data_IF_040675642733
#
_entry.id   IF_040675642733
#
_cell.length_a   1.000
_cell.length_b   1.000
_cell.length_c   1.000
_cell.angle_alpha   90.00
_cell.angle_beta   90.00
_cell.angle_gamma   90.00
#
_symmetry.space_group_name_H-M   'P 1'
#
loop_
_entity.id
_entity.type
_entity.pdbx_description
1 polymer ?
#
# COMPACT_ATOMS: atom_id res chain seq x y z
N UNK A 1 6.97 64.48 -56.97
CA UNK A 1 6.51 63.80 -57.65
C UNK A 1 5.84 63.32 -56.96
N UNK A 2 4.49 62.77 -58.35
CA UNK A 2 3.64 61.71 -57.83
C UNK A 2 3.94 60.26 -56.82
N UNK A 3 2.82 59.83 -56.53
CA UNK A 3 1.00 59.95 -56.66
C UNK A 3 0.65 58.92 -55.64
N UNK A 4 -0.51 59.10 -54.93
CA UNK A 4 -1.71 58.41 -54.21
C UNK A 4 -2.10 57.65 -54.83
N UNK A 5 -2.88 56.49 -54.28
CA UNK A 5 -3.70 56.31 -52.80
C UNK A 5 -3.42 54.79 -52.44
N UNK A 6 -4.12 54.60 -51.65
CA UNK A 6 -5.44 54.49 -50.74
C UNK A 6 -5.59 53.46 -49.87
N UNK A 7 -6.78 53.86 -48.86
CA UNK A 7 -7.35 52.77 -47.63
C UNK A 7 -8.81 52.53 -48.21
N UNK A 8 -9.50 52.22 -47.26
CA UNK A 8 -9.73 51.91 -46.05
C UNK A 8 -10.17 50.53 -44.81
N UNK A 9 -10.37 50.76 -43.66
CA UNK A 9 -11.29 49.66 -43.00
C UNK A 9 -12.90 50.34 -43.56
N UNK A 10 -14.25 49.47 -42.74
CA UNK A 10 -14.93 49.90 -43.04
C UNK A 10 -15.77 49.52 -42.06
N UNK A 11 -16.36 50.14 -40.73
CA UNK A 11 -17.25 49.78 -39.75
C UNK A 11 -18.54 49.21 -39.27
N UNK A 12 -19.25 48.71 -38.33
CA UNK A 12 -20.25 48.85 -37.80
C UNK A 12 -21.65 48.48 -38.44
N UNK A 13 -23.11 47.94 -37.74
CA UNK A 13 -24.27 47.71 -37.67
C UNK A 13 -25.18 47.62 -39.11
N UNK A 14 -26.38 47.00 -39.11
CA UNK A 14 -27.32 46.64 -38.26
C UNK A 14 -28.43 45.67 -38.37
N UNK A 15 -29.62 45.25 -37.26
CA UNK A 15 -30.28 44.20 -37.07
C UNK A 15 -31.01 44.28 -38.52
N UNK A 16 -31.90 42.74 -38.97
CA UNK A 16 -33.47 42.59 -39.10
C UNK A 16 -33.64 41.37 -38.61
N UNK A 17 -34.58 41.23 -37.98
CA UNK A 17 -35.36 40.18 -37.41
C UNK A 17 -36.65 39.64 -38.36
N UNK A 18 -36.56 38.26 -38.53
CA UNK A 18 -37.20 37.08 -38.85
C UNK A 18 -37.53 36.22 -37.96
N UNK A 19 -39.30 35.90 -37.78
CA UNK A 19 -39.88 35.32 -37.11
C UNK A 19 -39.72 33.71 -37.29
N UNK A 20 -40.50 32.79 -36.48
CA UNK A 20 -40.29 31.65 -35.25
C UNK A 20 -40.80 30.73 -36.25
N UNK A 21 -39.71 29.52 -35.62
CA UNK A 21 -41.08 27.92 -36.31
C UNK A 21 -40.32 27.34 -34.83
N UNK A 22 -41.19 26.82 -34.12
CA UNK A 22 -40.65 26.26 -32.75
C UNK A 22 -41.12 24.36 -33.72
N UNK A 23 -40.44 23.83 -32.89
CA UNK A 23 -40.32 22.24 -32.76
C UNK A 23 -41.23 21.24 -32.23
N UNK A 24 -42.01 20.90 -32.85
CA UNK A 24 -43.79 20.70 -32.58
C UNK A 24 -43.38 19.64 -31.25
N UNK A 25 -44.21 20.00 -30.35
CA UNK A 25 -44.68 19.17 -29.04
C UNK A 25 -45.60 17.89 -29.42
N UNK A 26 -43.86 16.70 -28.69
CA UNK A 26 -45.02 15.53 -28.57
C UNK A 26 -45.94 15.10 -27.61
N UNK A 27 -47.02 14.36 -28.69
CA UNK A 27 -48.30 14.17 -27.90
C UNK A 27 -47.92 13.68 -26.51
N UNK A 28 -48.81 13.95 -25.68
CA UNK A 28 -48.95 13.37 -24.20
C UNK A 28 -49.41 12.05 -23.77
N UNK A 29 -48.72 11.19 -23.14
CA UNK A 29 -48.99 9.11 -23.02
C UNK A 29 -50.03 9.53 -22.33
N UNK A 30 -51.19 9.35 -22.41
CA UNK A 30 -52.28 8.81 -21.21
C UNK A 30 -51.72 8.20 -20.38
N UNK A 31 -52.15 8.78 -18.62
CA UNK A 31 -51.60 7.59 -17.52
C UNK A 31 -52.33 6.05 -17.82
N UNK A 32 -51.45 5.17 -17.55
CA UNK A 32 -52.94 4.33 -17.22
C UNK A 32 -53.45 4.32 -16.49
N UNK A 33 -54.53 3.67 -16.33
CA UNK A 33 -55.84 3.58 -15.21
C UNK A 33 -54.51 2.83 -13.80
N UNK A 34 -55.35 3.05 -12.72
CA UNK A 34 -55.07 2.25 -11.30
C UNK A 34 -55.83 1.11 -12.09
N UNK A 35 -55.63 -0.38 -11.98
CA UNK A 35 -56.34 -1.56 -12.11
C UNK A 35 -57.37 -1.93 -10.45
N UNK A 36 -58.61 -1.79 -10.52
CA UNK A 36 -59.36 -1.83 -10.05
C UNK A 36 -58.85 -3.64 -9.15
N UNK A 37 -59.12 -3.56 -7.94
CA UNK A 37 -58.71 -4.83 -6.74
C UNK A 37 -59.79 -5.80 -7.53
N UNK A 38 -59.50 -6.77 -8.55
CA UNK A 38 -60.16 -8.14 -8.59
C UNK A 38 -60.12 -8.89 -7.65
N UNK A 39 -60.57 -9.28 -6.75
CA UNK A 39 -60.11 -10.12 -5.55
C UNK A 39 -60.06 -11.55 -6.33
N UNK A 40 -58.69 -11.80 -6.75
CA UNK A 40 -58.61 -13.32 -6.94
C UNK A 40 -58.97 -14.19 -5.90
N UNK A 41 -60.05 -15.20 -6.50
CA UNK A 41 -60.53 -16.26 -5.86
C UNK A 41 -59.42 -17.05 -5.74
N UNK A 42 -58.81 -17.45 -5.17
CA UNK A 42 -57.84 -18.84 -4.96
C UNK A 42 -58.41 -20.20 -5.49
N UNK A 43 -57.64 -20.84 -6.14
CA UNK A 43 -58.22 -22.05 -7.01
C UNK A 43 -57.90 -22.82 -5.96
N UNK A 44 -59.33 -23.77 -6.16
CA UNK A 44 -59.27 -25.01 -5.27
C UNK A 44 -58.17 -26.16 -5.41
N UNK A 45 -57.41 -26.80 -4.31
CA UNK A 45 -55.80 -27.99 -4.43
C UNK A 45 -56.71 -28.59 -5.43
N UNK A 46 -55.60 -29.47 -6.77
CA UNK A 46 -56.06 -30.61 -7.10
C UNK A 46 -56.77 -31.75 -6.34
N UNK A 47 -57.48 -32.62 -6.86
CA UNK A 47 -57.85 -33.72 -5.97
C UNK A 47 -56.48 -34.76 -6.73
N UNK A 48 -55.44 -34.48 -5.71
CA UNK A 48 -54.32 -36.02 -6.12
C UNK A 48 -55.49 -37.59 -5.54
N UNK A 49 -55.41 -38.28 -6.57
CA UNK A 49 -55.57 -39.87 -6.36
C UNK A 49 -54.09 -41.16 -5.98
N UNK A 50 -54.77 -41.75 -5.13
CA UNK A 50 -53.93 -42.41 -4.43
C UNK A 50 -53.99 -43.85 -4.87
N UNK A 51 -53.43 -44.64 -5.65
CA UNK A 51 -52.95 -45.95 -6.39
C UNK A 51 -54.39 -47.30 -5.36
N UNK A 52 -54.33 -46.60 -4.32
CA UNK A 52 -55.38 -47.74 -3.77
C UNK A 52 -57.49 -47.37 -3.19
N UNK A 53 -57.46 -46.71 -4.13
CA UNK A 53 -58.93 -46.27 -4.26
C UNK A 53 -59.45 -45.61 -3.38
N UNK A 54 -59.16 -45.43 -2.13
CA UNK A 54 -59.57 -45.14 -0.83
C UNK A 54 -59.70 -43.39 -0.74
N UNK A 55 -61.28 -43.39 -0.69
CA UNK A 55 -61.74 -41.92 -0.30
C UNK A 55 -60.90 -41.26 0.61
N UNK A 56 -59.86 -40.09 0.51
CA UNK A 56 -59.28 -39.46 1.39
C UNK A 56 -60.59 -38.13 2.35
N UNK A 57 -60.98 -38.65 3.20
CA UNK A 57 -62.18 -37.31 3.72
C UNK A 57 -61.59 -36.44 3.92
N UNK A 58 -61.91 -35.49 3.74
CA UNK A 58 -61.16 -34.21 4.79
C UNK A 58 -61.08 -34.03 5.95
N UNK A 59 -59.65 -33.86 6.48
CA UNK A 59 -59.27 -33.34 7.82
C UNK A 59 -60.57 -32.36 8.45
N UNK A 60 -60.45 -33.09 9.86
CA UNK A 60 -61.94 -32.60 10.46
C UNK A 60 -61.20 -30.86 10.87
N UNK A 61 -62.49 -30.10 10.80
CA UNK A 61 -61.68 -28.85 11.26
C UNK A 61 -61.11 -28.52 12.58
N UNK A 62 -61.22 -29.49 13.55
CA UNK A 62 -59.85 -29.36 14.81
C UNK A 62 -58.39 -29.76 14.24
N UNK A 63 -58.63 -31.03 13.47
CA UNK A 63 -57.17 -31.46 12.48
C UNK A 63 -56.40 -30.17 11.78
N UNK A 64 -57.26 -29.80 10.99
CA UNK A 64 -56.65 -28.36 10.43
C UNK A 64 -56.17 -27.46 11.23
N UNK A 65 -56.56 -27.09 12.15
CA UNK A 65 -56.00 -25.90 13.29
C UNK A 65 -54.71 -26.00 13.44
N UNK A 66 -54.12 -27.67 13.83
CA UNK A 66 -53.09 -27.63 14.33
C UNK A 66 -52.24 -27.72 12.85
N UNK A 67 -52.13 -28.16 11.54
CA UNK A 67 -51.55 -27.57 10.73
C UNK A 67 -51.39 -26.55 10.07
N UNK A 68 -51.92 -25.34 10.29
CA UNK A 68 -51.85 -24.26 10.06
C UNK A 68 -51.18 -23.28 11.09
N UNK A 69 -50.89 -23.85 12.73
CA UNK A 69 -50.01 -23.24 13.40
C UNK A 69 -48.55 -23.01 13.50
N UNK A 70 -48.05 -23.88 13.10
CA UNK A 70 -46.93 -24.15 12.19
C UNK A 70 -46.34 -22.96 11.33
N UNK A 71 -46.61 -22.12 11.09
CA UNK A 71 -46.25 -20.80 10.04
C UNK A 71 -46.44 -19.80 10.23
N UNK A 72 -46.24 -19.15 11.43
CA UNK A 72 -45.77 -17.69 11.50
C UNK A 72 -43.93 -17.16 11.69
N UNK A 73 -43.53 -17.35 10.54
CA UNK A 73 -42.25 -16.77 10.54
C UNK A 73 -42.57 -15.21 10.71
N UNK A 74 -41.78 -15.25 11.94
CA UNK A 74 -42.08 -13.49 12.51
C UNK A 74 -41.30 -12.74 11.09
N UNK A 75 -41.97 -12.13 10.78
CA UNK A 75 -40.75 -10.76 9.80
C UNK A 75 -39.34 -10.49 10.41
N UNK A 76 -38.35 -11.21 10.02
CA UNK A 76 -37.45 -9.98 11.06
C UNK A 76 -37.46 -9.21 10.84
N UNK A 77 -36.91 -8.24 12.25
CA UNK A 77 -37.14 -7.01 12.43
C UNK A 77 -36.12 -6.31 11.84
N UNK A 78 -36.12 -5.36 11.37
CA UNK A 78 -35.18 -4.63 10.63
C UNK A 78 -34.35 -3.91 11.34
N UNK A 79 -32.92 -4.69 11.61
CA UNK A 79 -32.14 -4.45 12.07
C UNK A 79 -31.31 -3.31 11.64
N UNK A 80 -31.65 -2.21 11.83
CA UNK A 80 -30.78 -0.91 11.31
C UNK A 80 -29.15 -1.37 11.60
N UNK A 81 -28.57 -2.05 11.27
CA UNK A 81 -26.95 -1.83 11.76
C UNK A 81 -26.43 -0.57 11.25
N UNK A 82 -25.41 0.27 12.02
CA UNK A 82 -24.99 1.21 11.50
C UNK A 82 -24.03 1.24 10.03
N UNK A 83 -23.04 0.01 10.05
CA UNK A 83 -22.71 -0.39 8.37
C UNK A 83 -23.77 -0.31 7.73
N UNK A 84 -24.77 -0.39 7.52
CA UNK A 84 -26.17 -0.18 6.66
C UNK A 84 -26.56 1.23 6.65
N UNK A 85 -25.79 2.16 6.85
CA UNK A 85 -26.14 3.74 6.85
C UNK A 85 -25.14 3.61 5.56
N UNK A 86 -26.08 4.75 4.67
CA UNK A 86 -25.15 5.64 3.48
C UNK A 86 -24.13 6.38 3.88
N UNK A 87 -23.65 6.85 5.00
CA UNK A 87 -22.63 7.35 5.46
C UNK A 87 -21.21 6.79 6.59
N UNK A 88 -21.81 5.25 6.64
CA UNK A 88 -20.82 4.39 7.85
C UNK A 88 -19.52 4.62 6.51
N UNK A 89 -19.37 4.42 5.15
CA UNK A 89 -18.55 3.96 4.30
C UNK A 89 -17.64 5.21 4.21
N UNK A 90 -18.12 6.36 3.87
CA UNK A 90 -17.31 8.09 3.85
C UNK A 90 -16.65 8.00 5.31
N UNK A 91 -17.64 7.82 6.43
CA UNK A 91 -17.27 8.24 7.48
C UNK A 91 -15.93 7.52 8.06
N UNK A 92 -15.90 6.16 7.59
CA UNK A 92 -14.66 5.39 8.17
C UNK A 92 -13.96 6.00 7.28
N UNK A 93 -13.64 6.28 5.95
CA UNK A 93 -12.66 6.25 5.35
C UNK A 93 -12.17 7.88 5.60
N UNK A 94 -12.66 8.88 5.95
CA UNK A 94 -12.43 10.16 6.66
C UNK A 94 -11.92 9.99 7.93
N UNK A 95 -12.18 9.09 8.73
CA UNK A 95 -11.43 8.47 10.19
C UNK A 95 -10.07 7.83 10.26
N UNK A 96 -10.09 7.23 8.82
CA UNK A 96 -8.27 6.39 8.38
C UNK A 96 -7.65 7.58 7.70
N UNK A 97 -8.27 8.40 7.08
CA UNK A 97 -7.51 9.61 6.45
C UNK A 97 -6.74 10.46 7.60
N UNK A 98 -7.51 10.56 8.90
CA UNK A 98 -7.08 11.42 9.86
C UNK A 98 -6.41 10.86 10.74
N UNK A 99 -6.86 9.76 10.86
CA UNK A 99 -5.62 8.74 11.60
C UNK A 99 -4.36 8.36 10.97
N UNK A 100 -4.46 8.12 9.65
CA UNK A 100 -3.06 8.54 8.62
C UNK A 100 -2.15 9.79 9.01
N UNK A 101 -2.93 11.19 8.97
CA UNK A 101 -2.48 12.17 8.76
C UNK A 101 -1.94 12.47 10.33
N UNK A 102 -2.83 12.34 11.01
CA UNK A 102 -2.12 12.26 12.69
C UNK A 102 -0.84 11.81 13.12
N UNK A 103 -0.76 10.05 11.84
CA UNK A 103 0.34 8.89 12.37
C UNK A 103 1.29 9.73 11.66
N UNK A 104 1.26 10.34 10.65
CA UNK A 104 2.73 10.59 10.23
C UNK A 104 2.99 12.05 10.12
N UNK A 105 1.91 12.92 11.26
CA UNK A 105 2.57 14.16 11.74
C UNK A 105 3.21 13.94 12.93
N UNK A 106 2.65 12.73 14.19
CA UNK A 106 3.42 12.20 15.03
C UNK A 106 4.65 11.57 14.88
N UNK A 107 4.96 11.36 13.62
CA UNK A 107 6.37 10.58 13.72
C UNK A 107 7.25 11.94 12.88
N UNK A 108 6.74 12.36 12.12
CA UNK A 108 7.75 13.66 11.59
C UNK A 108 7.76 15.25 12.21
N UNK A 109 6.66 15.11 13.05
CA UNK A 109 6.76 16.15 14.22
C UNK A 109 6.68 17.38 13.28
N UNK A 110 6.12 17.79 11.95
CA UNK A 110 6.15 18.55 10.56
C UNK A 110 5.44 18.58 10.19
N UNK A 111 5.10 20.03 9.21
CA UNK A 111 3.45 20.14 8.22
C UNK A 111 4.49 21.11 7.64
N UNK A 112 4.27 20.62 6.41
CA UNK A 112 3.84 19.31 5.96
C UNK A 112 4.78 19.08 5.79
N UNK A 113 4.44 17.28 6.39
CA UNK A 113 5.12 16.08 6.41
C UNK A 113 5.43 15.56 5.77
N UNK A 114 5.02 15.16 4.54
CA UNK A 114 5.21 14.36 3.35
C UNK A 114 6.00 15.61 1.93
N UNK A 115 6.50 15.42 0.93
CA UNK A 115 7.37 16.32 -0.12
C UNK A 115 7.51 15.32 -1.06
N UNK A 116 7.31 15.95 -2.62
CA UNK A 116 7.18 15.33 -3.69
C UNK A 116 8.59 15.41 -4.13
N UNK A 117 9.49 14.57 -4.43
CA UNK A 117 10.84 14.86 -5.46
C UNK A 117 10.78 15.01 -7.12
N UNK A 118 11.05 16.68 -7.43
CA UNK A 118 10.57 17.00 -8.49
C UNK A 118 11.76 17.04 -9.48
N UNK A 119 13.07 16.86 -9.05
CA UNK A 119 14.33 16.67 -9.63
C UNK A 119 14.94 15.51 -9.94
N UNK A 120 15.97 15.28 -10.94
CA UNK A 120 16.98 14.15 -10.57
C UNK A 120 18.25 14.45 -9.59
N UNK A 121 18.28 15.58 -9.18
CA UNK A 121 19.42 16.08 -8.29
C UNK A 121 20.14 14.84 -7.18
N UNK A 122 19.27 14.22 -6.91
CA UNK A 122 19.09 12.82 -5.74
C UNK A 122 19.48 11.70 -6.25
N UNK A 123 19.35 11.58 -7.55
CA UNK A 123 19.17 10.23 -8.27
C UNK A 123 20.56 9.62 -8.37
N UNK A 124 20.67 8.23 -8.31
CA UNK A 124 22.47 7.79 -8.86
C UNK A 124 21.90 7.23 -10.31
N UNK A 125 22.26 7.95 -11.22
CA UNK A 125 22.34 7.45 -12.81
C UNK A 125 20.95 8.07 -13.36
N UNK A 126 20.58 6.80 -14.14
CA UNK A 126 19.28 7.50 -14.95
C UNK A 126 18.51 6.40 -14.90
N UNK A 127 18.60 5.23 -13.92
CA UNK A 127 17.49 4.39 -13.59
C UNK A 127 17.07 4.30 -11.88
N UNK A 128 15.51 4.05 -12.25
CA UNK A 128 15.21 4.31 -10.73
C UNK A 128 15.83 2.68 -9.41
N UNK A 129 15.83 3.17 -8.60
CA UNK A 129 16.67 2.24 -7.81
C UNK A 129 16.13 2.69 -6.32
N UNK A 130 15.36 1.27 -5.95
CA UNK A 130 14.93 1.15 -4.89
C UNK A 130 15.84 1.61 -3.07
N UNK A 131 15.15 2.41 -2.67
CA UNK A 131 15.96 2.74 -1.39
C UNK A 131 16.99 4.10 -1.77
N UNK A 132 17.44 4.25 -2.68
CA UNK A 132 17.76 6.15 -3.19
C UNK A 132 16.43 6.81 -3.77
N UNK A 133 16.41 7.91 -3.44
CA UNK A 133 15.76 9.06 -3.45
C UNK A 133 15.77 9.48 -5.07
N UNK A 134 14.33 8.95 -5.83
CA UNK A 134 14.45 9.41 -6.91
C UNK A 134 13.59 10.21 -7.53
N UNK A 135 13.51 10.96 -9.25
CA UNK A 135 12.17 11.93 -9.47
C UNK A 135 11.11 10.73 -9.62
N UNK A 136 9.65 11.75 -8.72
CA UNK A 136 8.38 11.04 -7.94
C UNK A 136 8.28 10.04 -6.70
N UNK A 137 9.65 10.39 -6.55
CA UNK A 137 8.92 9.55 -4.93
C UNK A 137 8.71 10.40 -4.15
N UNK A 138 8.21 9.74 -3.05
CA UNK A 138 7.92 11.35 -1.70
C UNK A 138 8.51 10.92 -0.44
N UNK A 139 9.00 11.82 0.17
CA UNK A 139 9.63 12.16 1.27
C UNK A 139 9.21 12.46 2.79
N UNK A 140 8.95 11.87 3.76
CA UNK A 140 8.98 12.03 4.73
C UNK A 140 9.98 13.27 5.26
N UNK A 141 9.38 14.67 5.63
CA UNK A 141 10.00 15.69 6.41
C UNK A 141 10.56 15.94 7.85
N UNK A 142 11.45 14.90 8.93
CA UNK A 142 11.07 14.63 9.95
C UNK A 142 11.61 16.12 10.65
N UNK A 143 11.11 16.37 11.74
CA UNK A 143 12.04 17.83 11.94
C UNK A 143 12.50 17.24 13.15
N UNK A 144 13.77 17.35 13.03
CA UNK A 144 15.38 16.88 14.03
C UNK A 144 16.17 18.23 14.22
N UNK A 145 16.60 18.19 15.41
CA UNK A 145 17.57 19.51 15.93
C UNK A 145 18.80 19.61 15.08
N UNK A 146 19.03 20.95 14.87
CA UNK A 146 19.84 20.82 13.96
C UNK A 146 21.66 19.62 14.34
N UNK A 147 21.86 20.10 15.65
CA UNK A 147 23.09 19.49 16.25
C UNK A 147 22.94 17.84 16.30
N UNK A 148 21.89 17.09 15.47
CA UNK A 148 21.99 15.54 14.95
C UNK A 148 21.78 15.55 13.88
N UNK A 149 21.83 16.69 13.07
CA UNK A 149 21.88 16.00 11.34
C UNK A 149 23.14 15.69 11.35
N UNK A 150 23.74 14.23 10.15
CA UNK A 150 24.79 14.20 10.04
C UNK A 150 25.08 14.45 9.08
N UNK A 151 26.36 15.10 8.86
CA UNK A 151 27.26 15.46 7.74
C UNK A 151 27.46 14.61 6.64
N UNK A 152 28.00 14.79 5.36
CA UNK A 152 28.74 13.94 4.61
C UNK A 152 29.90 13.30 4.85
N UNK A 153 31.15 14.36 5.57
CA UNK A 153 32.15 14.61 6.06
C UNK A 153 32.11 13.71 7.56
N UNK A 154 31.09 13.87 8.07
CA UNK A 154 31.06 13.18 9.53
C UNK A 154 30.45 11.49 9.39
N UNK A 155 29.58 11.38 8.36
CA UNK A 155 29.26 10.42 7.87
C UNK A 155 30.00 9.44 7.03
N UNK A 156 30.63 9.82 6.76
CA UNK A 156 32.00 8.90 6.44
C UNK A 156 33.31 8.23 7.11
N UNK A 157 33.83 9.02 8.22
CA UNK A 157 34.22 9.40 9.30
C UNK A 157 33.25 8.02 10.47
N UNK A 158 31.89 8.14 10.26
CA UNK A 158 31.33 6.97 11.12
C UNK A 158 30.68 5.99 10.70
N UNK A 159 31.06 5.52 9.26
CA UNK A 159 30.49 4.90 8.59
C UNK A 159 28.78 4.92 8.22
N UNK A 160 28.21 6.04 8.56
CA UNK A 160 27.01 6.25 8.95
C UNK A 160 26.29 6.30 7.27
N UNK A 161 25.68 6.27 6.53
CA UNK A 161 24.96 6.50 5.06
C UNK A 161 23.27 6.54 5.48
N UNK A 162 22.66 6.92 4.52
CA UNK A 162 21.10 7.44 4.32
C UNK A 162 20.83 7.77 2.60
N UNK A 163 20.15 6.79 1.98
CA UNK A 163 19.92 6.64 0.44
C UNK A 163 20.80 6.75 -0.12
N UNK A 164 21.59 5.59 0.07
CA UNK A 164 23.28 5.13 -0.81
C UNK A 164 24.80 5.74 -0.70
N UNK A 165 24.04 6.99 0.50
CA UNK A 165 25.63 7.30 0.33
C UNK A 165 25.61 8.03 1.76
N UNK A 166 26.97 8.37 1.91
CA UNK A 166 27.23 9.04 3.58
C UNK A 166 26.42 10.09 3.85
N UNK A 167 25.94 10.10 5.21
CA UNK A 167 25.65 11.16 6.04
C UNK A 167 23.89 11.14 5.95
N UNK A 168 23.24 12.17 6.26
CA UNK A 168 22.06 12.61 6.41
C UNK A 168 21.50 13.31 4.78
N UNK A 169 20.01 13.53 4.99
CA UNK A 169 19.59 14.34 3.90
C UNK A 169 18.60 15.16 4.28
N UNK A 170 18.58 16.37 4.01
CA UNK A 170 18.08 17.37 4.51
C UNK A 170 17.02 18.31 3.08
N UNK A 171 15.69 18.87 3.90
CA UNK A 171 15.21 19.65 3.44
C UNK A 171 15.27 20.97 3.45
N UNK A 172 15.53 21.91 2.38
CA UNK A 172 15.33 23.32 3.21
C UNK A 172 14.72 24.68 2.08
N UNK A 173 14.33 25.65 3.02
CA UNK A 173 14.58 26.94 2.09
C UNK A 173 15.41 27.48 1.39
N UNK A 174 15.72 27.61 0.29
CA UNK A 174 16.80 28.51 -0.66
C UNK A 174 16.85 29.73 0.05
N UNK A 175 17.89 30.31 0.49
CA UNK A 175 17.73 31.63 1.28
C UNK A 175 16.98 31.88 2.61
N UNK A 176 16.12 31.36 2.87
CA UNK A 176 14.74 30.89 3.77
C UNK A 176 13.93 31.42 3.31
N UNK A 177 13.86 31.51 1.54
CA UNK A 177 12.68 32.02 1.12
C UNK A 177 11.30 30.89 0.72
N UNK A 178 10.28 32.00 0.88
CA UNK A 178 8.91 31.02 0.47
C UNK A 178 9.22 30.44 -0.86
N UNK A 179 9.17 29.12 -1.60
CA UNK A 179 8.95 28.70 -2.48
C UNK A 179 8.90 26.70 -2.65
N UNK A 180 9.97 26.32 -3.89
CA UNK A 180 9.85 24.82 -3.88
C UNK A 180 11.12 24.48 -2.86
N UNK A 181 10.91 23.56 -1.70
CA UNK A 181 12.26 23.04 -0.84
C UNK A 181 13.01 22.16 -1.89
N UNK A 182 14.30 22.53 -1.46
CA UNK A 182 15.35 21.91 -1.92
C UNK A 182 15.96 20.24 -0.82
N UNK A 183 15.83 18.96 -1.74
CA UNK A 183 16.44 18.03 -1.06
C UNK A 183 17.65 17.61 -1.18
N UNK A 184 18.31 18.10 -0.53
CA UNK A 184 20.04 17.46 -0.66
C UNK A 184 20.33 17.13 0.62
N UNK A 185 21.82 16.96 0.47
CA UNK A 185 23.08 16.22 1.27
C UNK A 185 23.76 17.70 1.86
N UNK A 186 23.55 17.21 3.08
CA UNK A 186 24.80 18.86 4.13
C UNK A 186 26.31 17.48 4.01
N UNK A 187 27.06 18.93 2.86
CA UNK A 187 28.15 17.71 3.06
C UNK A 187 29.31 18.37 4.21
N UNK A 188 29.33 19.38 4.34
CA UNK A 188 29.78 19.79 5.47
C UNK A 188 29.49 21.20 6.44
N UNK A 189 29.34 21.13 7.65
CA UNK A 189 28.79 22.33 8.54
C UNK A 189 30.11 23.64 8.98
N UNK A 190 29.77 24.57 8.26
CA UNK A 190 30.62 25.37 8.76
C UNK A 190 30.16 26.73 9.46
N UNK A 191 30.66 27.19 10.23
CA UNK A 191 30.43 28.34 11.72
C UNK A 191 31.21 29.30 11.15
N UNK A 192 30.48 30.22 11.71
CA UNK A 192 30.60 31.39 11.16
C UNK A 192 31.02 32.29 12.84
N UNK A 193 32.57 33.02 12.39
CA UNK A 193 32.93 34.13 13.29
C UNK A 193 32.73 35.48 13.14
N UNK A 194 31.61 36.22 13.60
CA UNK A 194 31.47 37.69 13.46
C UNK A 194 32.61 38.10 13.94
N UNK A 195 32.79 38.56 14.85
CA UNK A 195 34.29 39.11 14.94
C UNK A 195 35.28 39.25 14.61
N UNK A 196 35.63 37.86 13.78
CA UNK A 196 37.13 37.46 12.32
C UNK A 196 36.24 38.07 11.27
N UNK A 197 35.37 37.96 10.96
CA UNK A 197 34.79 37.45 9.97
C UNK A 197 35.67 36.26 9.11
N UNK A 198 35.58 35.20 10.12
CA UNK A 198 36.48 33.77 9.34
C UNK A 198 35.29 32.62 9.43
N UNK A 199 35.70 31.26 8.73
CA UNK A 199 34.70 30.48 9.16
C UNK A 199 35.68 29.08 9.68
N UNK A 200 34.88 28.64 10.41
CA UNK A 200 35.84 27.26 10.92
C UNK A 200 34.95 26.35 10.62
N UNK A 201 35.54 25.04 10.53
CA UNK A 201 34.65 23.57 10.18
C UNK A 201 35.16 22.51 11.24
N UNK A 202 34.73 22.50 12.62
CA UNK A 202 35.02 21.66 13.47
C UNK A 202 35.20 20.03 13.31
N UNK A 203 34.68 19.55 12.81
CA UNK A 203 33.74 18.36 12.24
C UNK A 203 35.05 18.03 11.00
N UNK A 204 36.02 18.74 10.65
CA UNK A 204 36.99 18.37 9.44
C UNK A 204 38.31 17.83 10.68
N UNK A 205 38.21 18.02 12.02
CA UNK A 205 39.46 18.07 12.77
C UNK A 205 39.27 16.10 12.96
N UNK A 206 40.63 15.70 13.03
CA UNK A 206 41.06 14.47 12.84
C UNK A 206 40.88 13.88 11.30
N UNK A 207 39.50 13.75 10.48
CA UNK A 207 40.17 13.61 9.19
C UNK A 207 41.37 13.67 8.27
N UNK A 208 41.58 12.53 7.46
CA UNK A 208 42.43 12.61 6.64
C UNK A 208 42.60 14.45 5.63
N UNK A 209 43.55 14.76 5.75
CA UNK A 209 43.75 15.98 5.19
C UNK A 209 45.20 16.39 3.88
N UNK A 210 44.83 16.73 3.19
CA UNK A 210 45.93 17.68 2.44
C UNK A 210 46.21 16.81 1.18
N UNK A 211 47.31 16.45 0.09
CA UNK A 211 47.83 16.00 -0.56
C UNK A 211 47.42 15.22 -1.25
N UNK A 212 47.52 13.81 -0.06
CA UNK A 212 47.58 12.62 0.14
C UNK A 212 46.46 11.94 -0.50
N UNK A 213 46.83 10.48 -1.55
CA UNK A 213 45.66 9.62 -1.75
C UNK A 213 44.50 9.94 -0.81
N UNK A 214 44.49 9.54 0.05
CA UNK A 214 43.80 9.11 1.15
C UNK A 214 42.77 10.50 1.95
N UNK A 215 44.05 11.59 1.26
CA UNK A 215 43.15 13.01 2.12
C UNK A 215 41.65 13.11 1.63
N UNK A 216 41.04 12.88 2.40
CA UNK A 216 39.32 13.50 2.13
C UNK A 216 38.89 14.95 2.00
N UNK A 217 40.05 16.00 2.61
CA UNK A 217 39.63 17.40 2.46
C UNK A 217 41.24 18.02 2.26
N UNK A 218 41.07 19.22 1.84
CA UNK A 218 42.43 20.46 1.86
C UNK A 218 42.13 21.64 1.63
N UNK A 219 42.53 22.33 2.35
CA UNK A 219 42.33 23.59 2.34
C UNK A 219 43.32 24.98 1.41
N UNK A 220 43.12 25.11 0.17
CA UNK A 220 43.97 25.86 -0.32
C UNK A 220 43.68 27.56 0.01
N UNK A 221 45.11 28.18 0.26
CA UNK A 221 45.07 29.38 0.93
C UNK A 221 45.72 29.72 2.28
N UNK A 222 45.48 28.75 3.19
CA UNK A 222 46.50 28.39 4.16
C UNK A 222 47.71 27.25 4.34
N UNK A 223 48.08 27.72 5.51
CA UNK A 223 49.71 27.26 5.67
C UNK A 223 49.47 25.69 5.76
N UNK A 224 49.78 24.74 4.82
CA UNK A 224 49.84 23.74 5.16
C UNK A 224 49.06 22.76 4.69
N UNK A 225 47.46 23.58 3.86
CA UNK A 225 46.67 23.10 3.34
C UNK A 225 45.71 21.86 4.01
N UNK A 226 45.60 21.98 5.52
CA UNK A 226 45.26 21.41 6.62
C UNK A 226 44.59 22.11 7.30
N UNK A 227 44.06 23.51 7.26
CA UNK A 227 43.81 24.38 8.49
C UNK A 227 41.87 23.89 8.48
N UNK A 228 41.64 23.96 9.71
CA UNK A 228 39.57 23.77 9.49
C UNK A 228 39.31 24.88 10.40
N UNK A 229 40.03 25.61 11.09
CA UNK A 229 39.91 26.94 11.79
C UNK A 229 40.21 28.18 11.89
N UNK A 230 39.54 29.36 11.81
CA UNK A 230 39.97 30.78 11.19
C UNK A 230 40.25 31.10 9.85
N UNK A 231 39.82 29.70 8.72
CA UNK A 231 39.72 30.26 7.36
C UNK A 231 38.95 31.53 7.20
N UNK A 232 40.46 32.22 6.47
CA UNK A 232 40.08 33.52 5.91
C UNK A 232 39.40 33.77 5.06
N UNK A 233 38.61 34.44 4.69
CA UNK A 233 37.72 35.10 3.34
C UNK A 233 38.79 34.96 1.88
N UNK A 234 38.39 33.94 1.17
CA UNK A 234 39.38 33.70 0.17
C UNK A 234 39.87 32.08 -0.37
N UNK A 235 39.54 31.82 1.25
CA UNK A 235 40.62 29.95 1.61
C UNK A 235 39.10 29.35 0.35
N UNK A 236 40.04 28.43 -0.46
CA UNK A 236 38.99 27.00 -1.52
C UNK A 236 39.35 25.99 -0.32
N UNK A 237 37.91 25.40 0.43
CA UNK A 237 37.62 24.23 0.56
C UNK A 237 37.43 23.29 -0.38
N UNK A 238 38.25 22.48 -0.49
CA UNK A 238 38.55 20.92 -1.46
C UNK A 238 37.50 19.82 -0.89
N UNK A 239 37.10 19.30 -1.21
CA UNK A 239 36.49 17.85 -0.42
C UNK A 239 36.56 16.92 -1.67
N UNK A 240 37.19 15.62 -1.19
CA UNK A 240 37.34 14.57 -2.43
C UNK A 240 36.66 13.11 -1.70
N UNK A 241 36.11 12.52 -3.06
CA UNK A 241 35.52 11.57 -2.66
C UNK A 241 33.91 11.85 -1.92
N UNK A 242 33.43 12.72 -2.84
CA UNK A 242 31.62 13.12 -2.37
C UNK A 242 31.15 12.10 -3.60
N UNK A 243 30.20 11.65 -2.62
CA UNK A 243 29.01 10.97 -3.36
C UNK A 243 29.05 9.70 -4.60
N UNK A 244 28.73 9.10 -4.97
CA UNK A 244 28.46 7.77 -5.80
C UNK A 244 29.25 7.88 -6.78
N UNK A 245 29.77 9.40 -7.39
CA UNK A 245 30.76 9.55 -8.81
C UNK A 245 32.46 9.89 -8.24
N UNK A 246 32.40 9.49 -6.20
CA UNK A 246 33.81 9.97 -5.61
C UNK A 246 34.09 10.96 -6.25
N UNK A 247 33.12 12.67 -6.25
CA UNK A 247 33.53 13.89 -7.34
C UNK A 247 34.53 14.41 -6.33
N UNK A 248 35.21 15.27 -6.52
CA UNK A 248 35.81 16.35 -5.54
C UNK A 248 34.62 17.67 -5.86
N UNK A 249 34.51 18.27 -4.79
CA UNK A 249 33.88 19.84 -4.70
C UNK A 249 34.69 20.54 -4.40
N UNK A 250 34.94 21.83 -5.02
CA UNK A 250 35.68 22.77 -4.63
C UNK A 250 34.61 24.00 -4.52
N UNK A 251 35.04 24.64 -3.26
CA UNK A 251 34.27 26.20 -3.08
C UNK A 251 35.34 27.09 -2.55
N UNK A 252 34.97 28.06 -2.95
CA UNK A 252 35.63 29.40 -2.24
C UNK A 252 34.51 29.96 -1.15
N UNK A 253 35.54 29.99 -0.24
CA UNK A 253 34.53 30.53 1.11
C UNK A 253 34.58 32.08 0.95
N UNK A 254 33.52 33.16 0.95
CA UNK A 254 33.40 34.20 1.06
C UNK A 254 32.13 35.43 0.89
N UNK A 255 32.16 36.13 1.26
CA UNK A 255 30.60 37.11 2.11
C UNK A 255 29.15 36.52 0.41
N UNK A 256 29.84 36.66 -0.93
CA UNK A 256 28.89 36.29 -1.59
C UNK A 256 28.52 34.58 -1.71
N UNK A 257 28.75 34.15 -2.26
CA UNK A 257 28.56 32.22 -1.81
C UNK A 257 28.69 31.77 -0.50
N UNK A 258 28.80 32.24 0.23
CA UNK A 258 28.94 31.70 1.68
C UNK A 258 27.68 32.32 2.51
N UNK A 259 27.73 33.25 2.19
CA UNK A 259 27.05 34.53 3.42
C UNK A 259 27.84 35.08 4.11
N UNK A 260 27.38 35.24 5.63
CA UNK A 260 27.85 36.11 6.66
C UNK A 260 27.42 34.88 8.11
N UNK A 261 26.68 34.13 7.93
CA UNK A 261 26.13 33.30 9.03
C UNK A 261 26.94 31.56 8.92
N UNK A 262 26.56 31.22 9.96
CA UNK A 262 26.74 29.24 10.27
C UNK A 262 25.82 28.75 9.69
N UNK A 263 26.13 26.99 9.06
CA UNK A 263 25.16 26.65 8.24
C UNK A 263 25.72 25.57 7.66
N UNK A 264 24.96 24.94 6.91
CA UNK A 264 25.39 23.40 5.86
C UNK A 264 26.01 24.44 4.62
N UNK A 265 26.78 23.64 3.84
CA UNK A 265 27.20 23.34 2.36
C UNK A 265 26.59 22.04 2.29
N UNK A 266 25.91 22.10 0.82
CA UNK A 266 24.67 21.55 0.53
C UNK A 266 25.00 21.25 -0.85
N UNK A 267 24.83 20.09 -1.47
CA UNK A 267 24.78 19.36 -2.85
C UNK A 267 23.92 17.83 -3.29
N UNK A 268 23.88 17.92 -4.30
CA UNK A 268 22.25 17.09 -5.11
C UNK A 268 23.51 16.24 -5.32
N UNK A 269 22.86 14.93 -4.70
CA UNK A 269 24.00 13.27 -5.17
C UNK A 269 24.08 13.44 -6.56
N UNK A 270 23.43 13.58 -7.64
CA UNK A 270 23.98 14.04 -8.67
C UNK A 270 24.13 14.70 -9.23
N UNK A 271 24.16 16.01 -8.67
CA UNK A 271 25.24 17.41 -8.71
C UNK A 271 26.66 17.44 -9.57
N UNK A 272 27.12 16.72 -10.42
CA UNK A 272 28.20 16.69 -11.01
C UNK A 272 28.90 16.69 -12.41
N UNK A 273 29.67 17.51 -12.66
CA UNK A 273 30.49 17.52 -14.13
C UNK A 273 31.83 16.35 -14.26
N UNK A 274 31.28 15.08 -14.89
CA UNK A 274 31.90 14.01 -15.34
C UNK A 274 32.86 13.90 -16.64
N UNK A 275 33.14 15.36 -17.19
CA UNK A 275 33.53 15.60 -18.56
C UNK A 275 35.42 15.65 -18.48
N UNK A 276 35.53 15.46 -17.28
CA UNK A 276 37.07 15.05 -16.49
C UNK A 276 37.23 14.37 -15.91
N UNK A 277 38.22 13.78 -15.19
CA UNK A 277 38.29 12.70 -14.10
C UNK A 277 39.50 13.19 -13.08
N UNK A 278 39.14 13.04 -11.91
CA UNK A 278 38.18 13.03 -10.92
C UNK A 278 36.85 13.84 -11.25
N UNK A 279 35.42 13.11 -11.22
CA UNK A 279 34.54 14.06 -11.67
C UNK A 279 34.41 15.45 -10.73
N UNK A 280 33.90 16.60 -11.09
CA UNK A 280 33.85 18.15 -10.22
C UNK A 280 32.47 17.87 -9.83
N UNK A 281 32.21 18.15 -8.46
CA UNK A 281 30.83 18.39 -7.74
C UNK A 281 30.56 19.74 -7.60
N UNK A 282 29.23 20.38 -8.18
CA UNK A 282 28.42 21.16 -7.84
C UNK A 282 28.08 21.68 -6.98
N UNK A 283 28.18 22.06 -5.43
CA UNK A 283 27.30 22.30 -4.48
C UNK A 283 26.49 23.68 -4.94
N UNK A 284 25.28 23.60 -4.45
CA UNK A 284 23.90 24.64 -4.42
C UNK A 284 24.69 26.05 -4.16
N UNK A 285 25.78 26.11 -3.31
CA UNK A 285 26.60 27.75 -2.91
C UNK A 285 27.84 28.16 -4.48
N UNK A 286 27.42 27.31 -5.00
CA UNK A 286 28.53 27.31 -6.23
C UNK A 286 28.10 27.65 -7.35
N UNK A 287 28.40 27.32 -8.67
CA UNK A 287 28.00 27.57 -9.84
C UNK A 287 26.61 27.56 -10.13
N UNK A 288 25.97 26.39 -9.37
CA UNK A 288 24.30 26.45 -9.17
C UNK A 288 23.60 28.06 -8.77
N UNK A 289 24.30 28.48 -7.68
CA UNK A 289 23.49 29.51 -7.02
C UNK A 289 22.29 29.64 -6.78
N UNK A 290 22.29 28.19 -6.08
CA UNK A 290 20.66 27.90 -5.65
C UNK A 290 20.49 28.52 -4.02
N UNK A 291 21.53 28.50 -3.58
CA UNK A 291 21.32 28.98 -2.02
C UNK A 291 22.33 30.04 -1.82
N UNK A 292 22.59 30.67 -0.84
CA UNK A 292 23.98 30.57 0.10
C UNK A 292 24.08 29.22 1.38
N UNK A 293 24.95 29.39 2.02
CA UNK A 293 24.74 28.27 3.48
C UNK A 293 23.53 28.01 3.67
N UNK A 294 23.24 27.27 3.65
CA UNK A 294 21.65 26.71 4.93
C UNK A 294 22.15 27.15 6.11
N UNK A 295 21.10 28.04 6.51
CA UNK A 295 21.05 28.02 8.17
C UNK A 295 20.59 27.46 8.72
N UNK A 296 20.80 26.77 9.97
CA UNK A 296 19.63 26.12 10.56
C UNK A 296 18.56 26.55 10.61
N UNK A 297 18.19 27.71 10.55
CA UNK A 297 16.84 27.92 10.94
C UNK A 297 16.11 28.02 9.22
N UNK A 298 16.66 27.13 7.94
CA UNK A 298 16.40 27.33 6.73
C UNK A 298 15.72 26.02 6.31
N UNK A 299 16.35 25.05 7.51
CA UNK A 299 16.17 23.64 7.47
C UNK A 299 14.46 23.23 7.48
N UNK A 300 14.12 22.70 6.81
CA UNK A 300 12.23 22.41 6.72
C UNK A 300 12.65 20.73 8.02
N UNK A 301 13.29 20.47 7.40
CA UNK A 301 13.44 18.59 8.30
C UNK A 301 14.45 17.88 7.50
N UNK A 302 14.70 16.73 8.00
CA UNK A 302 15.37 16.01 7.65
C UNK A 302 15.01 14.56 6.59
N UNK A 303 14.87 14.13 6.03
CA UNK A 303 14.44 12.88 5.45
C UNK A 303 14.25 11.80 5.65
N UNK A 304 13.40 10.85 6.41
CA UNK A 304 13.47 9.90 7.25
C UNK A 304 12.54 9.39 6.64
N UNK A 305 12.41 8.63 5.78
CA UNK A 305 11.38 7.56 5.10
C UNK A 305 11.04 8.47 3.76
N UNK A 306 10.42 7.18 2.76
CA UNK A 306 10.25 7.08 1.25
C UNK A 306 8.95 6.61 1.39
N UNK A 307 7.74 6.70 0.33
CA UNK A 307 7.45 5.97 -0.78
C UNK A 307 7.47 6.04 -1.86
N UNK A 308 8.12 5.44 -2.50
CA UNK A 308 8.33 5.49 -4.16
C UNK A 308 7.27 5.42 -4.83
N UNK A 309 7.40 6.35 -6.20
CA UNK A 309 7.09 6.06 -7.02
C UNK A 309 5.38 6.94 -7.20
N UNK A 310 4.43 7.26 -6.07
CA UNK A 310 3.82 7.69 -5.82
C UNK A 310 3.71 9.59 -6.37
N UNK A 311 4.62 9.82 -5.89
CA UNK A 311 4.56 10.81 -6.42
C UNK A 311 4.63 11.39 -8.19
N UNK A 312 5.07 10.61 -8.94
CA UNK A 312 5.13 10.47 -10.23
C UNK A 312 4.07 11.04 -10.53
N UNK A 313 2.87 10.43 -9.90
CA UNK A 313 1.08 10.96 -10.10
C UNK A 313 1.11 12.61 -10.28
N UNK A 314 2.06 13.14 -9.08
CA UNK A 314 1.45 15.29 -9.26
C UNK A 314 2.81 15.51 -10.26
N UNK A 315 3.92 15.07 -10.94
CA UNK A 315 4.29 14.87 -11.95
C UNK A 315 4.06 14.81 -13.25
N UNK A 316 3.20 14.36 -13.37
CA UNK A 316 2.09 13.36 -14.55
C UNK A 316 1.12 14.67 -14.50
N UNK A 317 0.30 15.37 -13.57
CA UNK A 317 -0.88 16.48 -13.63
C UNK A 317 0.30 17.91 -13.66
N UNK A 318 1.36 17.73 -13.21
CA UNK A 318 1.99 19.21 -13.32
C UNK A 318 3.14 19.11 -14.75
N UNK A 319 2.96 18.32 -15.64
CA UNK A 319 3.23 18.71 -16.80
C UNK A 319 5.24 18.11 -16.82
N UNK A 320 5.50 17.65 -15.75
CA UNK A 320 6.89 17.56 -15.70
C UNK A 320 6.96 15.97 -15.41
N UNK A 321 6.15 15.06 -15.90
CA UNK A 321 6.65 13.54 -16.60
C UNK A 321 7.89 13.10 -17.19
N UNK A 322 8.29 13.58 -17.45
CA UNK A 322 9.62 13.81 -18.40
C UNK A 322 11.40 13.90 -17.04
N UNK A 323 10.83 14.12 -15.59
CA UNK A 323 11.93 14.14 -14.45
C UNK A 323 11.70 12.71 -14.14
N UNK A 324 10.81 12.11 -14.15
CA UNK A 324 10.52 11.15 -13.19
C UNK A 324 11.34 9.26 -14.37
N UNK A 325 11.84 8.78 -13.99
CA UNK A 325 12.77 7.53 -14.78
C UNK A 325 11.91 6.78 -15.42
N UNK A 326 11.78 5.82 -16.59
CA UNK A 326 10.92 5.20 -17.19
C UNK A 326 10.80 3.99 -16.29
N UNK A 327 11.22 3.59 -15.41
CA UNK A 327 11.10 2.32 -14.33
C UNK A 327 10.03 2.84 -13.85
N UNK A 328 10.27 4.03 -12.87
CA UNK A 328 9.36 4.34 -11.83
C UNK A 328 7.95 3.67 -12.19
N UNK A 329 7.57 4.89 -13.55
CA UNK A 329 6.08 4.29 -14.06
C UNK A 329 6.02 3.06 -14.31
N UNK A 330 6.65 1.90 -14.17
CA UNK A 330 6.14 0.44 -14.50
C UNK A 330 6.07 0.49 -12.91
N UNK A 331 6.77 0.23 -11.70
CA UNK A 331 6.95 0.11 -10.67
C UNK A 331 5.72 0.34 -9.70
N UNK A 332 5.23 2.01 -10.33
CA UNK A 332 4.13 2.38 -9.89
C UNK A 332 2.88 1.23 -10.39
N UNK A 333 3.10 1.12 -11.45
CA UNK A 333 2.08 0.69 -11.96
C UNK A 333 1.60 -0.87 -11.39
N UNK A 334 3.12 -1.63 -11.21
CA UNK A 334 2.85 -3.02 -10.59
C UNK A 334 2.11 -3.03 -9.33
N UNK A 335 2.79 -1.87 -8.48
CA UNK A 335 2.42 -1.78 -7.44
C UNK A 335 0.78 -1.04 -7.08
N UNK A 336 0.00 -0.24 -8.04
CA UNK A 336 -1.27 -0.27 -7.99
C UNK A 336 -1.61 -1.33 -8.33
N UNK A 337 -1.16 -2.62 -9.00
CA UNK A 337 -2.13 -3.72 -9.48
C UNK A 337 -1.58 -4.91 -8.40
N UNK A 338 -0.92 -4.71 -7.83
CA UNK A 338 -0.97 -6.03 -6.12
C UNK A 338 -2.16 -5.00 -5.72
N UNK A 339 -1.87 -3.92 -4.94
CA UNK A 339 -2.51 -3.41 -4.34
C UNK A 339 -4.08 -3.58 -4.60
N UNK A 340 -4.67 -3.63 -5.45
CA UNK A 340 -6.09 -3.70 -6.08
C UNK A 340 -6.50 -5.56 -6.02
N UNK A 341 -5.23 -6.14 -6.68
CA UNK A 341 -5.15 -7.69 -6.48
C UNK A 341 -5.04 -7.66 -5.15
N UNK A 342 -4.85 -7.66 -4.28
CA UNK A 342 -5.17 -7.70 -2.52
C UNK A 342 -6.16 -7.10 -2.15
N UNK A 343 -6.80 -5.91 -2.75
CA UNK A 343 -8.42 -5.91 -2.04
C UNK A 343 -9.23 -6.98 -2.55
N UNK A 344 -9.20 -7.39 -4.15
CA UNK A 344 -10.06 -8.30 -4.65
C UNK A 344 -9.85 -9.81 -3.82
N UNK A 345 -8.41 -10.28 -3.87
CA UNK A 345 -8.44 -11.13 -2.53
C UNK A 345 -8.69 -11.33 -1.26
N UNK A 346 -8.59 -10.47 -0.33
CA UNK A 346 -9.71 -9.99 0.83
C UNK A 346 -10.74 -9.69 0.58
N UNK A 347 -11.78 -9.36 -0.53
CA UNK A 347 -13.32 -9.13 -0.82
C UNK A 347 -13.59 -10.60 -1.21
N UNK A 348 -12.81 -11.74 -1.75
CA UNK A 348 -13.14 -13.21 -2.09
C UNK A 348 -13.04 -13.57 -1.06
N UNK A 349 -11.87 -13.52 -0.70
CA UNK A 349 -11.48 -14.83 0.53
C UNK A 349 -12.42 -14.48 1.67
N UNK A 350 -12.85 -13.24 2.14
CA UNK A 350 -13.91 -12.91 3.40
C UNK A 350 -15.27 -13.52 2.93
N UNK A 351 -15.68 -14.03 1.20
CA UNK A 351 -17.12 -14.60 1.16
C UNK A 351 -16.65 -16.04 1.43
N UNK A 352 -15.50 -16.82 1.49
CA UNK A 352 -15.42 -17.74 1.59
C UNK A 352 -15.44 -18.04 3.22
N UNK A 353 -14.82 -17.22 4.10
CA UNK A 353 -14.54 -17.19 5.46
C UNK A 353 -15.86 -16.31 6.20
N UNK A 354 -17.19 -17.01 5.52
CA UNK A 354 -18.08 -16.67 6.41
C UNK A 354 -18.21 -17.93 7.25
N UNK A 355 -18.11 -17.59 8.63
CA UNK A 355 -18.31 -18.10 10.05
C UNK A 355 -20.07 -18.62 9.53
N UNK A 356 -19.70 -20.48 9.78
CA UNK A 356 -21.15 -21.48 10.00
C UNK A 356 -21.75 -20.47 10.84
N UNK A 357 -23.43 -20.07 10.42
CA UNK A 357 -23.89 -19.34 10.89
C UNK A 357 -24.31 -20.32 12.16
N UNK A 358 -24.52 -19.81 13.54
CA UNK A 358 -24.44 -21.24 14.95
C UNK A 358 -25.59 -21.32 15.11
N UNK A 359 -26.59 -21.20 14.41
CA UNK A 359 -28.22 -21.86 14.09
C UNK A 359 -27.99 -23.29 13.36
N UNK A 360 -26.79 -23.71 12.09
CA UNK A 360 -27.01 -24.60 11.57
C UNK A 360 -26.12 -25.22 12.14
N UNK A 361 -24.77 -24.74 13.19
CA UNK A 361 -24.30 -26.17 13.92
C UNK A 361 -25.17 -26.79 15.03
N UNK A 362 -26.10 -25.68 15.64
CA UNK A 362 -27.67 -26.49 16.75
C UNK A 362 -28.55 -26.82 15.61
N UNK A 363 -28.28 -27.03 14.46
CA UNK A 363 -29.69 -27.84 13.41
C UNK A 363 -29.06 -28.96 13.17
N UNK A 364 -27.43 -28.50 13.35
CA UNK A 364 -27.45 -30.19 12.98
C UNK A 364 -26.96 -30.89 14.21
N UNK A 365 -26.15 -30.38 15.25
CA UNK A 365 -26.24 -31.41 16.49
C UNK A 365 -27.92 -31.78 16.81
N UNK A 366 -28.77 -31.08 17.14
CA UNK A 366 -30.14 -31.51 16.91
C UNK A 366 -30.48 -32.37 16.34
N UNK A 367 -30.18 -32.78 14.64
CA UNK A 367 -30.83 -33.65 13.74
C UNK A 367 -29.71 -35.28 14.19
N UNK A 368 -28.53 -34.84 14.89
CA UNK A 368 -27.43 -35.92 15.14
C UNK A 368 -28.16 -36.51 16.59
N UNK A 369 -28.43 -35.96 17.46
CA UNK A 369 -29.34 -36.28 18.27
C UNK A 369 -30.81 -37.15 18.37
N UNK A 370 -31.09 -36.73 17.29
CA UNK A 370 -32.80 -37.34 16.79
C UNK A 370 -32.12 -38.52 16.04
N UNK A 371 -31.45 -38.90 15.34
CA UNK A 371 -31.13 -39.51 14.52
C UNK A 371 -30.27 -40.59 15.77
N UNK A 372 -29.77 -40.11 17.21
CA UNK A 372 -29.03 -41.51 17.84
C UNK A 372 -30.27 -41.93 18.45
N UNK A 373 -31.47 -41.24 19.04
CA UNK A 373 -32.76 -41.22 19.89
C UNK A 373 -33.77 -42.24 18.62
N UNK A 374 -33.55 -42.33 17.46
CA UNK A 374 -34.09 -43.00 16.50
C UNK A 374 -32.83 -44.43 16.70
N UNK A 375 -32.30 -44.50 16.58
CA UNK A 375 -31.64 -45.61 16.64
C UNK A 375 -31.35 -46.71 18.19
N UNK A 376 -31.40 -45.89 18.87
CA UNK A 376 -31.75 -46.29 20.48
C UNK A 376 -33.37 -46.74 20.60
N UNK A 377 -34.60 -46.41 20.46
CA UNK A 377 -35.73 -46.70 19.93
C UNK A 377 -36.01 -47.68 19.39
N UNK A 378 -35.32 -48.62 18.39
CA UNK A 378 -35.18 -49.43 17.65
C UNK A 378 -34.33 -51.06 17.96
N UNK A 379 -33.18 -50.51 18.94
CA UNK A 379 -32.67 -51.31 20.17
C UNK A 379 -33.32 -52.16 20.70
N UNK A 380 -34.10 -50.72 21.85
CA UNK A 380 -35.15 -50.80 22.95
C UNK A 380 -36.51 -51.79 22.35
N UNK A 381 -36.80 -51.63 20.96
CA UNK A 381 -38.57 -52.30 20.39
C UNK A 381 -37.70 -54.44 20.30
N UNK A 382 -36.51 -54.35 19.82
CA UNK A 382 -35.78 -55.48 19.89
C UNK A 382 -35.26 -56.29 21.31
N UNK A 383 -35.38 -55.54 22.56
CA UNK A 383 -34.65 -56.51 23.53
C UNK A 383 -36.41 -56.70 24.38
N UNK A 384 -37.36 -56.16 24.13
CA UNK A 384 -38.37 -56.38 24.73
C UNK A 384 -39.11 -57.72 24.32
N UNK A 385 -38.89 -57.79 22.86
CA UNK A 385 -39.66 -58.87 22.16
C UNK A 385 -39.05 -60.18 22.76
N UNK A 386 -37.77 -60.55 23.63
CA UNK A 386 -37.36 -61.61 24.36
C UNK A 386 -37.53 -61.75 25.51
N UNK A 387 -37.91 -60.84 26.44
CA UNK A 387 -38.22 -60.41 27.90
C UNK A 387 -39.92 -61.06 28.21
N UNK A 388 -40.76 -61.72 27.49
CA UNK A 388 -42.10 -62.19 27.74
C UNK A 388 -41.88 -63.19 28.43
N UNK A 389 -42.13 -63.90 29.52
CA UNK A 389 -43.16 -65.11 30.36
C UNK A 389 -43.52 -66.12 29.88
N UNK A 390 -42.39 -67.37 29.69
CA UNK A 390 -42.39 -68.66 29.92
C UNK A 390 -43.23 -69.69 31.08
N UNK A 391 -44.12 -70.40 30.45
CA UNK A 391 -45.00 -71.01 31.69
C UNK A 391 -44.86 -72.34 31.36
N UNK A 392 -44.43 -73.57 32.25
CA UNK A 392 -44.06 -74.67 32.21
C UNK A 392 -45.58 -75.83 31.87
N UNK A 393 -44.84 -77.30 30.98
CA UNK A 393 -45.46 -78.27 30.08
C UNK A 393 -46.67 -78.55 31.08
N UNK A 394 -47.64 -79.08 30.31
CA UNK A 394 -47.91 -80.64 30.53
C UNK A 394 -48.62 -80.76 28.89
N UNK A 395 -48.42 -82.47 28.98
CA UNK A 395 -48.82 -83.28 27.37
C UNK A 395 -47.53 -83.89 26.59
N UNK A 396 -47.52 -84.66 25.99
CA UNK A 396 -46.46 -85.64 25.28
C UNK A 396 -47.16 -86.01 23.60
N UNK A 397 -46.16 -86.09 22.72
CA UNK A 397 -46.22 -86.92 21.59
C UNK A 397 -44.42 -87.12 21.23
N UNK A 398 -44.09 -88.19 20.70
CA UNK A 398 -42.96 -88.49 20.35
C UNK A 398 -42.53 -88.23 18.65
N UNK A 399 -41.44 -87.82 18.26
CA UNK A 399 -41.05 -88.57 17.43
C UNK A 399 -39.32 -88.22 16.94
N UNK A 400 -39.03 -89.08 16.40
CA UNK A 400 -36.91 -89.45 16.65
C UNK A 400 -36.45 -88.94 15.33
N UNK A 401 -35.06 -88.16 15.77
CA UNK A 401 -33.66 -87.79 14.94
C UNK A 401 -33.45 -87.25 14.01
N UNK A 402 -32.85 -86.26 14.20
CA UNK A 402 -31.44 -85.29 13.30
C UNK A 402 -30.61 -84.85 13.45
N UNK A 403 -29.43 -85.23 13.21
CA UNK A 403 -28.20 -84.42 13.74
C UNK A 403 -27.91 -83.02 12.63
N UNK A 404 -27.20 -82.16 12.82
CA UNK A 404 -27.10 -80.57 12.99
C UNK A 404 -26.18 -80.50 11.41
N UNK A 405 -26.17 -79.86 10.04
CA UNK A 405 -25.42 -79.70 9.73
C UNK A 405 -24.31 -78.43 9.61
N UNK A 406 -23.19 -79.05 9.13
CA UNK A 406 -21.69 -78.09 9.20
C UNK A 406 -21.79 -76.52 9.02
N UNK A 407 -21.65 -75.85 9.84
CA UNK A 407 -20.94 -74.50 9.73
C UNK A 407 -19.84 -74.75 8.39
N UNK A 408 -20.15 -73.71 7.44
CA UNK A 408 -19.34 -73.29 6.52
C UNK A 408 -18.43 -72.22 6.60
N UNK A 409 -17.43 -71.87 6.96
CA UNK A 409 -16.21 -71.18 7.13
C UNK A 409 -15.51 -70.77 5.98
N UNK A 410 -16.22 -69.69 5.77
CA UNK A 410 -15.31 -68.55 4.43
C UNK A 410 -15.50 -67.25 4.69
N UNK A 411 -14.59 -66.71 4.12
CA UNK A 411 -12.89 -66.10 3.89
C UNK A 411 -12.39 -65.37 4.06
N UNK A 412 -11.06 -64.96 4.98
CA UNK A 412 -10.31 -63.55 5.16
C UNK A 412 -10.27 -63.35 4.10
N UNK A 413 -10.40 -62.01 3.47
CA UNK A 413 -9.59 -60.90 2.65
C UNK A 413 -8.29 -60.07 3.03
N UNK A 414 -7.78 -60.04 2.48
CA UNK A 414 -6.43 -59.31 3.50
C UNK A 414 -6.57 -58.08 2.81
N UNK A 415 -5.64 -57.15 3.25
CA UNK A 415 -5.85 -55.77 3.03
C UNK A 415 -4.41 -55.27 2.15
N UNK A 416 -5.00 -54.08 1.60
CA UNK A 416 -4.13 -53.83 0.08
C UNK A 416 -2.47 -53.10 0.70
N UNK A 417 -1.21 -53.11 -0.51
CA UNK A 417 -0.09 -52.90 0.39
C UNK A 417 0.32 -51.54 0.11
N UNK A 418 0.26 -50.95 0.76
CA UNK A 418 0.99 -49.40 0.85
C UNK A 418 2.62 -49.22 -0.05
N UNK A 419 2.37 -48.79 -0.94
CA UNK A 419 4.28 -48.70 -1.80
C UNK A 419 4.36 -47.21 -1.58
N UNK A 420 5.89 -47.39 -0.80
CA UNK A 420 6.61 -46.27 -0.41
C UNK A 420 7.74 -46.25 -1.73
N UNK A 421 7.34 -44.49 -2.25
CA UNK A 421 8.24 -44.57 -3.21
C UNK A 421 9.71 -44.35 -2.43
N UNK A 422 10.91 -44.60 -2.73
CA UNK A 422 12.06 -44.54 -2.41
C UNK A 422 12.97 -43.26 -3.11
N UNK A 423 13.90 -42.79 -1.59
CA UNK A 423 14.82 -41.76 -2.56
C UNK A 423 15.59 -42.27 -3.56
N UNK A 424 16.19 -41.08 -4.24
CA UNK A 424 17.22 -41.58 -5.26
C UNK A 424 17.99 -40.61 -4.93
N UNK A 425 19.53 -40.55 -4.34
CA UNK A 425 20.71 -40.02 -4.06
C UNK A 425 21.36 -39.71 -5.93
N UNK A 426 21.74 -38.65 -5.74
CA UNK A 426 22.84 -37.87 -7.26
C UNK A 426 24.21 -37.87 -6.70
N UNK A 427 25.15 -38.29 -6.98
CA UNK A 427 26.76 -38.55 -6.50
C UNK A 427 27.38 -37.65 -7.53
N UNK A 428 28.03 -36.28 -7.23
CA UNK A 428 29.06 -35.81 -7.82
C UNK A 428 29.25 -35.54 -9.49
N UNK A 429 29.52 -34.52 -9.88
CA UNK A 429 30.48 -34.00 -10.66
C UNK A 429 31.44 -33.11 -10.50
N UNK A 430 32.24 -32.74 -9.30
CA UNK A 430 33.01 -31.84 -9.27
C UNK A 430 34.27 -31.73 -10.53
N UNK A 431 34.18 -30.82 -11.32
CA UNK A 431 35.53 -30.37 -12.11
C UNK A 431 36.28 -29.27 -12.14
N UNK A 432 37.74 -29.29 -11.26
CA UNK A 432 38.34 -28.43 -11.24
C UNK A 432 39.42 -28.23 -12.59
N UNK A 433 39.80 -27.29 -13.06
CA UNK A 433 40.42 -27.42 -13.99
C UNK A 433 41.70 -25.86 -13.68
N UNK A 434 42.54 -26.10 -13.60
CA UNK A 434 43.00 -24.39 -13.25
C UNK A 434 44.10 -24.54 -14.73
N UNK A 435 44.04 -22.88 -15.08
CA UNK A 435 45.18 -22.13 -15.64
C UNK A 435 45.09 -20.98 -15.79
#
# INVERSE_FOLDING_TARGET
MARTPASPDLDEDDLTIDEEEEPKRSPRHPKPSRPTNVRRTRPRPIRGWTASGARIEPPTDREAEGYYRTGRRGKPSPTWRARDSLYFAPLVALAIIIILLVGVYGYTQNWPPVYVVESSSMQHGGSDQVGLINAGDLVLAQKIPVSQVVTYMVGMGRGYSTYGEYGDVILYSPNGQGGTPVIHRPLVYLDWNATSARFSIPELQGLACGSNPNASWSTSGTLGGCAWNDLPNGTVLNLYRIGWQSATVSVTLGSTTSGAHSGFLTMGDNNFDCSASPCRGEPDQGTAAISQIVEPGWVIGVARGMLPWVGSVKLLIDGNAGSVPAQSWQFLGITIAVLVGAAFALHYTGRYVRPMDPRRAVEQEAREEEAEEEESEDRGKHFWSRLSFRRPNEDDEEDIDRPPPRRKLRGGGRPKPIVRRSSKTHTAKQKDDRL
#
